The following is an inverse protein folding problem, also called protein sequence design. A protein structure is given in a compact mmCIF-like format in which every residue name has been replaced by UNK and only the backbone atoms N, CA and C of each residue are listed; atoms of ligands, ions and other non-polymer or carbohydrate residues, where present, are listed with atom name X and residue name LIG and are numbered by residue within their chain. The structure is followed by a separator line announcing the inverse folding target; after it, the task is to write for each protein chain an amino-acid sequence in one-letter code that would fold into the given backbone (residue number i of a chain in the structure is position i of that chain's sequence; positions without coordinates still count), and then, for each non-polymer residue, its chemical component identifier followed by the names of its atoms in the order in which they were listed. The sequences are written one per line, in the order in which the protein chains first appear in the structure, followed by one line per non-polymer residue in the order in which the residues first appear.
data_IF_066049945174
#
_entry.id   IF_066049945174
#
_cell.length_a   1.000
_cell.length_b   1.000
_cell.length_c   1.000
_cell.angle_alpha   90.00
_cell.angle_beta   90.00
_cell.angle_gamma   90.00
#
_symmetry.space_group_name_H-M   'P 1'
#
loop_
_entity.id
_entity.type
_entity.pdbx_description
1 polymer ?
#
# COMPACT_ATOMS: atom_id res chain seq x y z
N UNK A 1 -32.11 -3.18 -40.32
CA UNK A 1 -31.69 -2.94 -39.47
C UNK A 1 -30.47 -4.39 -38.94
N UNK A 2 -29.35 -4.37 -38.89
CA UNK A 2 -28.55 -5.50 -39.16
C UNK A 2 -27.26 -5.09 -37.75
N UNK A 3 -28.37 -5.55 -36.66
CA UNK A 3 -27.89 -5.84 -35.29
C UNK A 3 -26.62 -6.20 -35.08
N UNK A 4 -26.07 -7.22 -35.35
CA UNK A 4 -24.70 -7.21 -36.03
C UNK A 4 -23.53 -6.20 -36.15
N UNK A 5 -24.14 -5.68 -37.39
CA UNK A 5 -23.04 -4.86 -37.45
C UNK A 5 -23.21 -3.33 -36.72
N UNK A 6 -24.51 -3.16 -36.26
CA UNK A 6 -24.60 -2.31 -34.76
C UNK A 6 -23.43 -3.01 -33.74
N UNK A 7 -23.79 -4.23 -33.36
CA UNK A 7 -23.00 -4.43 -32.60
C UNK A 7 -21.60 -4.34 -32.64
N UNK A 8 -20.95 -4.36 -33.56
CA UNK A 8 -19.68 -4.43 -34.55
C UNK A 8 -19.00 -2.63 -34.31
N UNK A 9 -19.94 -1.55 -34.24
CA UNK A 9 -19.97 -0.51 -34.15
C UNK A 9 -19.50 0.24 -33.34
N UNK A 10 -20.12 -0.12 -32.47
CA UNK A 10 -19.72 -0.02 -31.00
C UNK A 10 -18.26 0.17 -30.32
N UNK A 11 -17.67 0.94 -30.27
CA UNK A 11 -16.37 1.15 -29.54
C UNK A 11 -15.60 -0.09 -28.92
N UNK A 12 -16.55 -0.16 -27.71
CA UNK A 12 -16.84 -1.17 -26.45
C UNK A 12 -16.38 -2.76 -27.07
N UNK A 13 -17.18 -2.75 -28.50
CA UNK A 13 -17.71 -4.11 -28.72
C UNK A 13 -16.69 -4.42 -29.63
N UNK A 14 -15.37 -3.23 -30.31
CA UNK A 14 -14.80 -4.23 -31.24
C UNK A 14 -13.55 -4.90 -30.69
N UNK A 15 -13.60 -5.86 -32.35
CA UNK A 15 -12.97 -7.17 -32.03
C UNK A 15 -11.72 -7.15 -31.14
N UNK A 16 -11.17 -6.11 -31.55
CA UNK A 16 -9.44 -5.50 -30.94
C UNK A 16 -10.05 -5.26 -28.98
N UNK A 17 -10.71 -4.74 -28.98
CA UNK A 17 -11.22 -4.97 -27.56
C UNK A 17 -11.39 -5.80 -26.68
N UNK A 18 -12.37 -6.76 -27.71
CA UNK A 18 -12.45 -7.86 -26.80
C UNK A 18 -11.72 -8.84 -27.41
N UNK A 19 -10.72 -8.76 -27.94
CA UNK A 19 -9.54 -9.78 -28.02
C UNK A 19 -8.22 -9.57 -26.86
N UNK A 20 -8.33 -7.88 -26.73
CA UNK A 20 -7.26 -7.36 -25.07
C UNK A 20 -8.18 -8.19 -23.47
N UNK A 21 -9.40 -8.07 -23.20
CA UNK A 21 -10.07 -8.38 -22.13
C UNK A 21 -10.34 -9.60 -22.48
N UNK A 22 -10.27 -10.67 -23.49
CA UNK A 22 -10.14 -12.06 -23.43
C UNK A 22 -8.72 -12.54 -23.39
N UNK A 23 -8.02 -11.84 -23.35
CA UNK A 23 -6.56 -12.48 -23.58
C UNK A 23 -5.92 -12.24 -21.90
N UNK A 24 -4.48 -13.07 -21.29
CA UNK A 24 -3.98 -13.39 -20.68
C UNK A 24 -3.77 -12.05 -20.00
N UNK A 25 -3.91 -11.49 -18.59
CA UNK A 25 -3.80 -10.22 -17.97
C UNK A 25 -2.11 -9.66 -18.01
N UNK A 26 -1.64 -8.34 -18.55
CA UNK A 26 -0.83 -8.24 -18.57
C UNK A 26 -0.10 -7.31 -17.45
N UNK A 27 -0.26 -7.54 -16.41
CA UNK A 27 -0.47 -6.62 -15.74
C UNK A 27 0.83 -5.82 -14.82
N UNK A 28 2.21 -6.58 -15.40
CA UNK A 28 3.37 -5.73 -15.44
C UNK A 28 2.87 -4.30 -16.23
N UNK A 29 2.27 -3.95 -17.17
CA UNK A 29 1.93 -2.75 -17.83
C UNK A 29 1.12 -1.16 -17.05
N UNK A 30 0.70 -2.17 -15.84
CA UNK A 30 0.08 -1.27 -15.33
C UNK A 30 1.31 -0.73 -13.92
N UNK A 31 2.83 -1.10 -14.12
CA UNK A 31 4.25 -0.37 -13.15
C UNK A 31 4.01 1.34 -13.55
N UNK A 32 3.78 1.18 -15.16
CA UNK A 32 4.13 2.59 -15.41
C UNK A 32 2.72 4.22 -14.56
N UNK A 33 1.39 3.64 -14.10
CA UNK A 33 0.56 3.93 -13.92
C UNK A 33 1.20 4.72 -12.17
N UNK A 34 2.29 3.85 -11.99
CA UNK A 34 3.12 4.33 -10.17
C UNK A 34 3.51 5.97 -10.42
N UNK A 35 4.12 5.49 -11.57
CA UNK A 35 5.18 6.80 -12.11
C UNK A 35 4.49 8.12 -12.52
N UNK A 36 3.08 8.10 -12.91
CA UNK A 36 2.38 8.86 -13.40
C UNK A 36 1.83 9.47 -12.15
N UNK A 37 1.40 8.74 -11.52
CA UNK A 37 0.67 9.44 -10.32
C UNK A 37 1.24 9.97 -9.07
N UNK A 38 2.38 9.78 -9.06
CA UNK A 38 3.63 10.51 -8.63
C UNK A 38 4.02 11.38 -9.15
N UNK A 39 3.67 11.78 -10.37
CA UNK A 39 4.06 13.37 -11.50
C UNK A 39 3.61 14.40 -10.83
N UNK A 40 3.66 15.85 -11.87
CA UNK A 40 2.57 16.19 -11.82
C UNK A 40 1.71 16.31 -12.48
N UNK A 41 1.45 15.11 -13.07
CA UNK A 41 0.07 15.03 -14.14
C UNK A 41 -1.14 15.72 -13.74
N UNK A 42 -2.03 16.08 -14.66
CA UNK A 42 -3.51 16.79 -13.67
C UNK A 42 -4.45 15.53 -13.83
N UNK A 43 -5.83 15.41 -12.93
CA UNK A 43 -6.76 14.66 -12.81
C UNK A 43 -7.08 13.87 -14.63
N UNK A 44 -7.27 14.89 -15.39
CA UNK A 44 -7.45 13.94 -16.62
C UNK A 44 -6.23 13.11 -17.23
N UNK A 45 -5.23 13.61 -17.33
CA UNK A 45 -3.92 12.85 -17.56
C UNK A 45 -3.76 11.27 -16.53
N UNK A 46 -3.96 11.75 -15.73
CA UNK A 46 -3.97 10.71 -14.34
C UNK A 46 -5.89 9.55 -15.04
N UNK A 47 -6.72 10.06 -15.20
CA UNK A 47 -7.43 9.00 -15.73
C UNK A 47 -7.51 8.27 -17.09
N UNK A 48 -6.43 8.77 -18.04
CA UNK A 48 -6.69 8.66 -19.64
C UNK A 48 -5.17 7.74 -19.04
N UNK A 49 -4.30 8.22 -18.48
CA UNK A 49 -3.51 6.66 -17.79
C UNK A 49 -3.57 5.91 -17.73
N UNK A 50 -4.76 5.42 -16.35
CA UNK A 50 -5.98 4.49 -15.97
C UNK A 50 -5.94 3.82 -17.16
N UNK A 51 -7.31 4.47 -18.16
CA UNK A 51 -7.72 4.30 -19.37
C UNK A 51 -6.86 3.09 -19.94
N UNK A 52 -5.74 3.97 -20.52
CA UNK A 52 -4.66 3.13 -21.44
C UNK A 52 -4.16 1.98 -20.75
N UNK A 53 -3.87 2.03 -19.51
CA UNK A 53 -3.34 0.73 -18.84
C UNK A 53 -4.08 -0.80 -18.58
N UNK A 54 -5.93 -0.39 -18.36
CA UNK A 54 -6.85 -1.43 -18.93
C UNK A 54 -7.08 -1.39 -20.47
N UNK A 55 -7.33 -0.64 -20.65
CA UNK A 55 -8.07 -1.24 -22.43
C UNK A 55 -6.77 -1.20 -23.63
N UNK A 56 -5.60 -0.33 -23.42
CA UNK A 56 -4.61 -0.18 -24.31
C UNK A 56 -3.45 -1.26 -24.34
N UNK A 57 -2.85 -1.67 -23.11
CA UNK A 57 -2.28 -2.23 -22.59
C UNK A 57 -2.27 -3.74 -21.81
N UNK A 58 -3.89 -4.26 -21.63
CA UNK A 58 -4.27 -5.04 -21.23
C UNK A 58 -4.30 -5.30 -19.51
N UNK A 59 -3.95 -4.76 -18.56
CA UNK A 59 -3.72 -5.07 -17.38
C UNK A 59 -5.27 -5.08 -16.98
N UNK A 60 -4.76 -5.90 -15.86
CA UNK A 60 -6.26 -6.43 -15.55
C UNK A 60 -6.68 -4.86 -14.20
N UNK A 61 -7.86 -5.33 -13.85
CA UNK A 61 -8.68 -3.87 -12.93
C UNK A 61 -7.48 -4.62 -11.63
N UNK A 62 -7.50 -6.16 -11.47
CA UNK A 62 -7.07 -5.98 -9.72
C UNK A 62 -5.77 -5.71 -9.65
N UNK A 63 -4.92 -5.98 -11.01
CA UNK A 63 -3.45 -5.70 -11.14
C UNK A 63 -3.33 -3.81 -11.03
N UNK A 64 -4.48 -3.25 -11.50
CA UNK A 64 -3.68 -1.93 -11.75
C UNK A 64 -4.17 -1.36 -10.12
N UNK A 65 -5.56 -1.93 -9.66
CA UNK A 65 -5.80 -1.41 -8.10
C UNK A 65 -4.54 -1.70 -7.18
N UNK A 66 -3.86 -3.03 -7.17
CA UNK A 66 -2.37 -3.37 -6.43
C UNK A 66 -1.54 -2.21 -6.66
N UNK A 67 -1.02 -2.12 -8.34
CA UNK A 67 -0.28 -1.07 -8.34
C UNK A 67 -0.70 0.69 -7.74
N UNK A 68 -2.01 0.81 -7.71
CA UNK A 68 -2.23 2.07 -7.46
C UNK A 68 -2.16 2.05 -5.31
N UNK A 69 -2.33 0.78 -4.91
CA UNK A 69 -2.07 0.27 -3.41
C UNK A 69 -0.68 0.82 -3.23
N UNK A 70 0.62 0.32 -3.73
CA UNK A 70 1.06 0.19 -4.08
C UNK A 70 1.78 1.99 -4.09
N UNK A 71 1.34 2.70 -4.69
CA UNK A 71 1.68 3.89 -5.24
C UNK A 71 0.97 4.44 -3.90
N UNK A 72 0.07 4.46 -3.27
CA UNK A 72 -0.05 5.05 -2.02
C UNK A 72 0.53 4.78 -0.82
N UNK A 73 0.98 3.85 -0.93
CA UNK A 73 2.21 3.25 0.18
C UNK A 73 3.37 4.04 0.26
N UNK A 74 3.92 4.57 -0.79
CA UNK A 74 4.96 5.55 -2.01
C UNK A 74 4.83 6.38 -1.34
N UNK A 75 3.52 7.15 -0.84
CA UNK A 75 3.03 8.29 -1.00
C UNK A 75 3.46 8.79 0.50
N UNK A 76 3.26 7.65 1.42
CA UNK A 76 3.40 7.67 2.68
C UNK A 76 4.52 7.76 3.32
N UNK A 77 5.60 7.08 2.34
CA UNK A 77 6.97 7.34 2.68
C UNK A 77 7.58 8.62 3.07
N UNK A 78 6.65 9.42 2.27
CA UNK A 78 6.88 11.00 2.06
C UNK A 78 6.87 12.12 3.17
N UNK A 79 6.50 10.99 3.59
CA UNK A 79 5.63 11.97 4.93
C UNK A 79 6.88 11.46 6.40
N UNK A 80 7.49 12.74 6.72
CA UNK A 80 8.34 12.75 8.63
C UNK A 80 7.83 11.72 9.09
N UNK A 81 8.45 11.33 9.86
CA UNK A 81 7.81 10.62 11.00
C UNK A 81 7.29 11.18 12.08
N UNK A 82 7.89 12.48 12.62
CA UNK A 82 7.39 13.47 13.03
C UNK A 82 6.22 14.08 12.96
N UNK A 83 5.39 14.02 11.70
CA UNK A 83 4.30 14.27 11.20
C UNK A 83 2.72 13.68 10.92
N UNK A 84 2.38 12.78 12.40
CA UNK A 84 1.59 11.78 12.51
C UNK A 84 0.02 12.52 11.89
N UNK A 85 -0.42 13.47 11.67
CA UNK A 85 -1.54 13.92 11.32
C UNK A 85 -1.26 13.39 9.72
N UNK A 86 -0.46 14.28 9.19
CA UNK A 86 -0.05 13.95 7.61
C UNK A 86 0.31 12.16 7.52
N UNK A 87 0.45 11.77 8.33
CA UNK A 87 0.59 9.78 7.70
C UNK A 87 -0.71 9.74 7.63
N UNK A 88 -1.40 9.91 8.97
CA UNK A 88 -2.85 9.87 8.69
C UNK A 88 -3.21 9.92 7.31
N UNK A 89 -3.52 11.27 7.31
CA UNK A 89 -4.09 11.48 5.72
C UNK A 89 -3.60 11.07 4.71
N UNK A 90 -1.91 11.03 4.94
CA UNK A 90 -1.46 9.89 3.45
C UNK A 90 -2.14 8.60 3.67
N UNK A 91 -2.21 8.02 4.85
CA UNK A 91 -3.10 6.70 4.93
C UNK A 91 -4.45 6.51 4.30
N UNK A 92 -5.38 7.51 4.27
CA UNK A 92 -6.51 7.60 3.65
C UNK A 92 -6.37 6.82 2.17
N UNK A 93 -5.34 7.40 1.29
CA UNK A 93 -4.67 7.07 0.03
C UNK A 93 -4.96 5.63 -0.06
N UNK A 94 -4.02 4.92 1.05
CA UNK A 94 -3.89 3.18 0.98
C UNK A 94 -5.04 2.64 1.40
N UNK A 95 -6.20 3.09 2.22
CA UNK A 95 -7.18 2.45 3.00
C UNK A 95 -8.30 2.46 1.88
N UNK A 96 -8.05 3.51 0.89
CA UNK A 96 -8.93 3.23 -0.29
C UNK A 96 -8.62 3.14 -1.16
N UNK A 97 -7.39 2.79 -1.19
CA UNK A 97 -6.51 1.88 -2.60
C UNK A 97 -6.96 0.63 -2.26
N UNK A 98 -6.61 0.07 -0.86
CA UNK A 98 -6.92 -1.12 -0.70
C UNK A 98 -8.17 -2.21 -0.68
N UNK A 99 -9.23 -1.10 -0.41
CA UNK A 99 -10.48 -1.56 -0.58
C UNK A 99 -11.28 -1.38 -1.51
N UNK A 100 -10.74 -0.31 -2.84
CA UNK A 100 -10.65 -0.59 -4.35
C UNK A 100 -10.33 -1.91 -4.65
N UNK A 101 -9.04 -2.38 -4.55
CA UNK A 101 -8.43 -3.65 -4.85
C UNK A 101 -9.46 -4.95 -4.22
N UNK A 102 -9.73 -4.99 -3.27
CA UNK A 102 -10.51 -5.89 -2.93
C UNK A 102 -11.81 -6.11 -3.41
N UNK A 103 -12.39 -4.32 -4.00
CA UNK A 103 -13.35 -4.93 -4.92
C UNK A 103 -13.43 -5.95 -5.98
N UNK A 104 -12.31 -5.25 -6.72
CA UNK A 104 -12.02 -6.20 -7.92
C UNK A 104 -11.23 -7.47 -7.28
N UNK A 105 -10.79 -7.75 -6.21
CA UNK A 105 -11.15 -9.79 -5.79
C UNK A 105 -12.19 -10.36 -5.80
N UNK A 106 -13.61 -9.33 -5.78
CA UNK A 106 -14.15 -10.30 -6.40
C UNK A 106 -15.28 -9.69 -7.21
N UNK A 107 -15.20 -8.99 -7.86
CA UNK A 107 -16.03 -7.84 -8.91
C UNK A 107 -15.40 -7.96 -10.56
N UNK A 108 -15.98 -8.23 -11.66
CA UNK A 108 -15.35 -7.78 -12.46
C UNK A 108 -16.39 -6.63 -13.27
N UNK A 109 -17.07 -6.48 -12.76
CA UNK A 109 -18.10 -5.31 -13.55
C UNK A 109 -17.34 -3.67 -14.07
N UNK A 110 -17.94 -3.41 -15.17
CA UNK A 110 -17.44 -2.18 -15.94
C UNK A 110 -17.86 -1.02 -15.43
N UNK A 111 -19.27 -1.40 -14.43
CA UNK A 111 -19.59 -0.34 -13.41
C UNK A 111 -19.09 0.06 -12.40
N UNK A 112 -17.97 -0.75 -11.96
CA UNK A 112 -17.15 -0.89 -10.71
C UNK A 112 -15.61 0.16 -11.29
N UNK A 113 -15.82 0.25 -12.62
CA UNK A 113 -14.16 0.92 -12.75
C UNK A 113 -13.74 2.42 -12.46
N UNK A 114 -14.80 3.53 -12.43
CA UNK A 114 -14.91 4.35 -12.04
C UNK A 114 -13.62 4.66 -10.86
N UNK A 115 -14.29 3.48 -9.65
CA UNK A 115 -13.19 3.65 -8.28
C UNK A 115 -11.93 3.78 -8.48
N UNK A 116 -11.13 2.69 -9.64
CA UNK A 116 -9.55 2.55 -9.99
C UNK A 116 -9.43 4.32 -10.86
N UNK A 117 -10.10 5.12 -11.11
CA UNK A 117 -9.74 6.42 -11.92
C UNK A 117 -9.41 7.28 -10.47
N UNK A 118 -11.05 6.94 -9.76
CA UNK A 118 -10.71 7.94 -8.60
C UNK A 118 -9.69 8.19 -7.47
N UNK A 119 -9.51 6.18 -7.09
CA UNK A 119 -8.74 5.84 -6.65
C UNK A 119 -6.83 6.26 -7.20
N UNK A 120 -7.08 6.50 -8.23
CA UNK A 120 -5.66 7.14 -8.87
C UNK A 120 -5.71 8.49 -8.94
N UNK A 121 -6.85 9.43 -9.26
CA UNK A 121 -6.36 11.07 -9.10
C UNK A 121 -6.19 11.21 -7.81
N UNK A 122 -7.16 10.47 -6.43
CA UNK A 122 -7.25 11.25 -5.08
C UNK A 122 -5.57 11.12 -4.87
N UNK A 123 -4.87 10.04 -4.94
CA UNK A 123 -3.71 9.40 -4.74
C UNK A 123 -2.74 10.85 -5.33
N UNK A 124 -3.01 11.05 -6.62
CA UNK A 124 -2.39 11.93 -7.13
C UNK A 124 -2.15 13.85 -6.56
N UNK A 125 -3.79 13.65 -6.19
CA UNK A 125 -3.94 15.06 -5.84
C UNK A 125 -3.25 15.17 -3.54
N UNK A 126 -3.49 13.66 -3.12
CA UNK A 126 -3.07 13.67 -1.65
C UNK A 126 -0.75 13.70 -2.27
N UNK A 127 -0.67 13.33 -3.15
CA UNK A 127 0.79 12.96 -3.39
C UNK A 127 1.33 15.20 -3.80
N UNK A 128 0.69 15.46 -4.02
CA UNK A 128 1.30 16.86 -4.53
C UNK A 128 1.03 18.03 -3.15
N UNK A 129 -0.41 17.70 -2.47
CA UNK A 129 -0.81 18.18 -1.41
C UNK A 129 0.47 17.57 -0.50
N UNK A 130 0.66 17.02 -0.14
CA UNK A 130 1.83 16.13 0.81
C UNK A 130 3.13 16.44 0.64
N UNK A 131 3.57 16.62 -1.04
CA UNK A 131 4.97 17.14 -1.42
C UNK A 131 5.14 18.63 -0.89
N UNK A 132 4.42 19.66 -1.34
CA UNK A 132 4.27 20.90 -0.39
C UNK A 132 4.55 20.77 0.60
N UNK A 133 4.21 20.03 1.37
CA UNK A 133 4.64 20.19 2.75
C UNK A 133 6.16 19.70 3.39
N UNK A 134 6.62 18.11 2.55
CA UNK A 134 7.91 17.84 2.96
C UNK A 134 9.31 18.53 2.58
N UNK A 135 9.28 20.21 2.28
CA UNK A 135 10.27 20.73 1.88
C UNK A 135 10.93 21.08 3.41
N UNK A 136 10.88 20.53 4.55
CA UNK A 136 11.77 20.63 5.50
C UNK A 136 11.42 19.61 6.33
N UNK A 137 13.36 18.75 6.45
CA UNK A 137 13.08 17.58 6.99
C UNK A 137 14.69 17.42 7.01
N UNK A 138 15.53 17.56 7.97
CA UNK A 138 17.18 16.64 8.07
C UNK A 138 17.12 15.16 8.35
N UNK A 139 17.87 14.85 7.69
CA UNK A 139 18.47 13.07 7.81
C UNK A 139 19.35 12.74 9.29
N UNK A 140 17.82 11.93 9.89
CA UNK A 140 18.49 12.09 10.97
C UNK A 140 19.84 10.84 10.96
N UNK A 141 20.54 10.78 12.30
CA UNK A 141 21.59 10.06 12.26
C UNK A 141 21.93 8.61 12.47
N UNK A 142 21.90 7.85 11.95
CA UNK A 142 21.97 6.21 11.92
C UNK A 142 23.34 5.91 13.65
N UNK A 143 22.25 5.54 14.81
CA UNK A 143 23.27 4.84 15.78
C UNK A 143 23.01 3.36 15.59
N UNK A 144 23.91 2.35 15.53
CA UNK A 144 24.09 0.80 15.09
C UNK A 144 24.44 0.32 16.63
N UNK A 145 23.70 -0.41 16.98
CA UNK A 145 23.24 -1.11 18.17
C UNK A 145 22.53 -2.35 18.51
N UNK A 146 22.73 -3.00 17.26
CA UNK A 146 22.39 -4.28 18.81
C UNK A 146 22.82 -5.56 17.71
N UNK A 147 23.55 -6.09 19.02
CA UNK A 147 24.68 -7.63 18.44
C UNK A 147 23.28 -8.85 18.89
N UNK A 148 23.77 -10.08 18.81
CA UNK A 148 23.25 -11.42 18.57
C UNK A 148 21.86 -11.86 19.06
N UNK A 149 21.33 -12.68 18.50
CA UNK A 149 19.77 -13.51 19.21
C UNK A 149 19.17 -14.32 17.96
N UNK A 150 20.13 -15.67 18.16
CA UNK A 150 19.30 -16.62 17.07
C UNK A 150 18.67 -16.89 15.78
N UNK A 151 19.20 -17.66 15.39
CA UNK A 151 18.41 -18.25 13.83
C UNK A 151 17.28 -18.87 13.63
N UNK A 152 16.50 -18.12 14.70
CA UNK A 152 15.35 -19.17 15.08
C UNK A 152 14.12 -18.09 15.06
N UNK A 153 12.76 -17.89 14.02
CA UNK A 153 12.25 -17.08 13.75
C UNK A 153 11.24 -16.22 15.16
N UNK A 154 11.16 -17.13 16.30
CA UNK A 154 10.84 -15.92 17.48
C UNK A 154 11.55 -14.79 17.63
N UNK A 155 12.58 -15.19 18.14
CA UNK A 155 13.92 -14.50 18.27
C UNK A 155 13.58 -13.12 17.67
N UNK A 156 13.68 -13.17 16.47
CA UNK A 156 13.65 -12.30 15.66
C UNK A 156 12.31 -11.12 15.61
N UNK A 157 11.56 -12.20 16.02
CA UNK A 157 9.80 -11.37 15.93
C UNK A 157 9.87 -10.62 17.81
N UNK A 158 10.42 -10.98 18.34
CA UNK A 158 10.57 -10.48 20.11
C UNK A 158 11.39 -9.20 19.74
N UNK A 159 12.83 -9.37 18.90
CA UNK A 159 13.66 -8.04 18.84
C UNK A 159 12.98 -7.05 18.49
N UNK A 160 12.51 -7.10 16.93
CA UNK A 160 11.21 -6.66 16.09
C UNK A 160 10.74 -5.86 17.16
N UNK A 161 9.88 -6.85 18.15
CA UNK A 161 9.05 -5.89 19.37
C UNK A 161 9.35 -5.24 19.97
N UNK A 162 10.63 -5.38 20.82
CA UNK A 162 11.40 -4.60 21.52
C UNK A 162 11.74 -3.20 20.73
N UNK A 163 12.67 -3.72 19.29
CA UNK A 163 12.72 -2.01 18.74
C UNK A 163 11.59 -1.53 18.35
N UNK A 164 10.45 -1.84 18.01
CA UNK A 164 9.56 -0.96 18.46
C UNK A 164 8.83 -0.33 18.91
N UNK A 165 8.59 -0.64 20.49
CA UNK A 165 8.51 -0.58 21.77
C UNK A 165 9.56 0.58 22.10
N UNK A 166 10.68 0.69 21.99
CA UNK A 166 12.06 1.84 22.29
C UNK A 166 11.97 2.66 20.54
N UNK A 167 10.92 2.51 19.55
CA UNK A 167 10.73 3.44 18.39
C UNK A 167 12.23 3.62 17.81
N UNK A 168 12.89 2.33 17.72
CA UNK A 168 13.89 2.23 16.33
C UNK A 168 13.02 1.41 15.08
N UNK A 169 12.75 2.26 14.62
CA UNK A 169 12.17 1.64 13.26
C UNK A 169 13.37 1.34 11.98
N UNK A 170 14.29 1.71 12.60
CA UNK A 170 15.15 1.58 11.54
C UNK A 170 15.81 -0.21 12.09
N UNK A 171 16.13 -0.88 12.81
CA UNK A 171 16.32 -1.74 13.81
C UNK A 171 14.71 -2.41 12.92
N UNK A 172 13.33 -2.32 13.23
CA UNK A 172 12.63 -3.07 13.11
C UNK A 172 12.36 -3.69 11.77
N UNK A 173 12.98 -2.69 11.07
CA UNK A 173 12.54 -2.80 9.55
C UNK A 173 14.04 -3.84 8.97
N UNK A 174 15.11 -3.58 9.90
CA UNK A 174 16.30 -4.68 9.20
C UNK A 174 15.71 -5.88 9.67
N UNK A 175 15.09 -6.22 10.96
CA UNK A 175 14.44 -7.16 11.45
C UNK A 175 13.77 -8.26 10.74
N UNK A 176 12.16 -7.52 10.28
CA UNK A 176 11.81 -7.49 9.89
C UNK A 176 11.52 -8.53 8.35
N UNK A 177 12.85 -7.49 7.56
CA UNK A 177 13.26 -7.80 6.07
C UNK A 177 14.35 -9.21 6.40
N UNK A 178 14.92 -9.50 7.43
CA UNK A 178 15.85 -10.49 7.50
C UNK A 178 15.02 -12.07 7.57
N UNK A 179 13.92 -11.09 8.44
CA UNK A 179 12.93 -12.59 8.88
C UNK A 179 11.82 -13.19 7.84
N UNK A 180 11.38 -12.79 6.72
CA UNK A 180 11.46 -12.79 5.28
C UNK A 180 12.24 -13.38 4.60
N UNK A 181 13.35 -12.51 4.44
CA UNK A 181 14.70 -13.52 3.65
C UNK A 181 15.19 -14.75 3.80
N UNK A 182 14.97 -15.11 5.00
CA UNK A 182 15.29 -16.16 6.15
C UNK A 182 14.17 -16.99 5.60
N UNK A 183 13.18 -17.00 4.61
CA UNK A 183 12.17 -17.74 4.01
C UNK A 183 10.61 -17.92 5.14
N UNK A 184 10.58 -17.26 6.36
CA UNK A 184 9.58 -17.35 7.31
C UNK A 184 8.45 -16.79 7.04
N UNK A 185 7.28 -17.08 7.30
CA UNK A 185 5.66 -16.65 6.92
C UNK A 185 5.46 -15.55 7.40
N UNK A 186 5.61 -14.30 6.42
CA UNK A 186 4.34 -13.19 6.21
C UNK A 186 3.84 -12.85 6.90
N UNK A 187 2.56 -13.54 7.20
CA UNK A 187 1.80 -13.87 7.97
C UNK A 187 1.87 -13.36 9.64
N UNK A 188 3.16 -14.60 9.89
CA UNK A 188 3.50 -14.05 11.43
C UNK A 188 4.01 -13.05 11.82
N UNK A 189 4.78 -12.53 10.58
CA UNK A 189 5.41 -11.15 10.87
C UNK A 189 4.39 -10.12 10.89
N UNK A 190 3.76 -10.20 9.76
CA UNK A 190 2.31 -8.98 10.27
C UNK A 190 1.12 -9.31 11.25
N UNK A 191 1.20 -10.38 12.04
CA UNK A 191 0.44 -10.48 13.03
C UNK A 191 0.89 -10.24 14.25
N UNK A 192 2.18 -10.61 14.15
CA UNK A 192 3.17 -9.84 15.10
C UNK A 192 3.02 -8.35 15.08
N UNK A 193 2.98 -7.40 13.98
CA UNK A 193 2.88 -5.87 14.02
C UNK A 193 1.22 -5.40 13.83
N UNK A 194 0.50 -6.17 13.59
CA UNK A 194 -0.49 -6.01 14.16
C UNK A 194 -1.03 -6.04 15.44
N UNK A 195 -0.26 -7.10 16.43
CA UNK A 195 -0.42 -7.31 17.89
C UNK A 195 -0.06 -5.90 18.57
N UNK A 196 1.41 -5.12 17.93
CA UNK A 196 2.02 -3.76 18.57
C UNK A 196 1.41 -2.91 18.22
N UNK A 197 0.74 -2.56 16.94
CA UNK A 197 0.08 -1.70 16.59
C UNK A 197 -1.72 -1.78 17.69
N UNK A 198 -1.83 -3.00 18.09
CA UNK A 198 -3.30 -2.89 19.27
C UNK A 198 -2.56 -2.38 20.19
N UNK A 199 -1.99 -2.26 20.76
CA UNK A 199 -0.95 -1.11 21.58
C UNK A 199 -1.44 0.56 21.45
N UNK A 200 -1.24 0.97 20.50
CA UNK A 200 -1.68 1.95 20.21
C UNK A 200 -2.96 2.41 20.65
N UNK A 201 -3.11 3.84 21.24
CA UNK A 201 -4.22 4.49 21.78
C UNK A 201 -5.40 4.55 20.68
N UNK A 202 -6.54 3.95 20.33
CA UNK A 202 -7.41 3.89 20.03
C UNK A 202 -8.08 5.37 19.74
N UNK A 203 -8.20 5.93 20.62
CA UNK A 203 -8.93 7.18 21.19
C UNK A 203 -8.10 8.55 20.49
N UNK A 204 -6.66 8.42 20.50
CA UNK A 204 -5.79 9.49 20.35
C UNK A 204 -5.64 9.05 18.51
N UNK A 205 -5.83 8.24 18.01
CA UNK A 205 -5.82 7.93 16.25
C UNK A 205 -7.24 7.73 15.55
N UNK A 206 -8.22 7.56 16.28
CA UNK A 206 -9.35 7.01 15.89
C UNK A 206 -9.50 5.68 14.78
N UNK A 207 -8.03 4.56 15.91
CA UNK A 207 -8.07 3.41 15.45
C UNK A 207 -7.72 3.26 14.02
N UNK A 208 -6.96 4.71 13.55
CA UNK A 208 -6.27 4.30 12.22
C UNK A 208 -4.74 3.55 12.19
N UNK A 209 -3.85 3.05 13.22
CA UNK A 209 -2.75 2.36 13.16
C UNK A 209 -3.60 1.11 12.69
N UNK A 210 -4.43 0.22 13.22
CA UNK A 210 -4.89 -1.14 13.26
C UNK A 210 -5.33 -0.88 11.58
N UNK A 211 -6.26 0.19 10.93
CA UNK A 211 -6.00 -0.03 9.84
C UNK A 211 -5.62 -0.34 8.65
N UNK A 212 -4.00 1.13 9.05
CA UNK A 212 -3.17 1.08 8.06
C UNK A 212 -2.30 -0.31 7.95
N UNK A 213 -2.10 -1.34 9.21
CA UNK A 213 -1.08 -1.60 8.92
C UNK A 213 -2.52 -3.13 8.68
N UNK A 214 -3.33 -3.45 8.89
CA UNK A 214 -4.25 -4.39 8.16
C UNK A 214 -3.95 -4.31 6.62
N UNK A 215 -4.74 -2.62 5.84
CA UNK A 215 -4.54 -2.73 4.63
C UNK A 215 -3.14 -3.21 3.80
N UNK A 216 -2.01 -2.75 4.91
CA UNK A 216 -0.39 -2.99 4.09
C UNK A 216 -0.36 -4.76 4.02
N UNK A 217 -0.64 -5.06 5.27
CA UNK A 217 -0.27 -6.61 5.07
C UNK A 217 -1.69 -7.29 4.28
N UNK A 218 -2.70 -6.89 4.19
CA UNK A 218 -3.48 -7.89 2.87
C UNK A 218 -2.73 -7.22 1.26
N UNK A 219 -2.42 -6.14 1.32
CA UNK A 219 -1.76 -5.74 -0.07
C UNK A 219 -0.16 -6.54 -0.37
N UNK A 220 0.26 -6.54 0.77
CA UNK A 220 1.85 -7.49 0.62
C UNK A 220 1.14 -8.81 0.24
N UNK A 221 0.34 -9.22 1.00
CA UNK A 221 0.12 -11.17 1.05
C UNK A 221 -0.71 -11.19 -0.22
N UNK A 222 -1.55 -10.55 -0.70
CA UNK A 222 -2.47 -10.58 -1.48
C UNK A 222 -1.77 -10.17 -3.09
N UNK A 223 -0.34 -9.48 -3.16
CA UNK A 223 0.25 -9.21 -4.57
C UNK A 223 0.06 -9.70 -5.56
N UNK A 224 0.19 -9.15 -6.63
CA UNK A 224 -0.29 -10.07 -7.95
C UNK A 224 1.31 -11.24 -8.13
N UNK A 225 0.77 -12.53 -8.56
CA UNK A 225 2.25 -13.62 -9.22
C UNK A 225 2.48 -12.81 -10.24
N UNK A 226 2.00 -12.18 -11.35
CA UNK A 226 2.78 -11.81 -12.02
C UNK A 226 3.71 -10.49 -12.00
N UNK A 227 3.56 -9.57 -10.48
CA UNK A 227 3.96 -8.82 -10.64
C UNK A 227 5.36 -9.01 -9.62
N UNK A 228 5.39 -10.36 -9.15
CA UNK A 228 6.95 -10.89 -7.94
C UNK A 228 7.85 -9.86 -7.88
N UNK A 229 8.61 -9.65 -9.01
CA UNK A 229 9.82 -9.36 -9.23
C UNK A 229 9.96 -7.73 -8.63
N UNK A 230 8.45 -7.03 -8.32
CA UNK A 230 8.52 -5.58 -7.82
C UNK A 230 8.53 -5.48 -6.13
N UNK A 231 9.43 -4.63 -5.98
CA UNK A 231 9.65 -4.13 -4.51
C UNK A 231 8.49 -3.77 -3.84
N UNK A 232 8.19 -4.48 -2.77
CA UNK A 232 6.82 -4.12 -2.05
C UNK A 232 6.89 -3.85 -0.94
N UNK A 233 8.31 -3.65 -0.03
CA UNK A 233 8.75 -3.16 0.92
C UNK A 233 7.90 -2.01 1.77
N UNK A 234 7.17 -1.20 0.40
CA UNK A 234 6.48 0.00 0.80
C UNK A 234 5.47 -0.20 1.94
N UNK A 235 5.05 -1.23 1.74
CA UNK A 235 4.04 -2.18 2.54
C UNK A 235 4.43 -2.10 4.00
N UNK A 236 5.50 -3.12 3.93
CA UNK A 236 6.08 -3.35 5.36
C UNK A 236 6.63 -2.15 5.65
N UNK A 237 7.00 -1.37 5.44
CA UNK A 237 7.24 -0.19 5.66
C UNK A 237 6.32 0.77 6.60
N UNK A 238 5.49 1.33 5.59
CA UNK A 238 4.07 1.62 6.32
C UNK A 238 3.17 1.22 7.74
N UNK A 239 3.54 -0.10 7.35
CA UNK A 239 2.92 -0.87 9.00
C UNK A 239 3.36 -0.79 10.13
N UNK A 240 5.33 -1.17 9.95
CA UNK A 240 5.80 -0.69 11.00
C UNK A 240 5.79 0.66 11.30
N UNK A 241 6.10 1.89 10.49
CA UNK A 241 5.86 3.50 10.85
C UNK A 241 4.58 3.28 11.53
N UNK A 242 3.67 2.79 11.41
CA UNK A 242 2.22 2.79 12.07
C UNK A 242 2.37 2.28 13.78
N UNK A 243 3.05 1.10 13.56
CA UNK A 243 2.36 1.01 14.81
C UNK A 243 4.22 1.19 15.61
N UNK A 244 4.92 1.88 14.86
CA UNK A 244 6.53 2.48 15.91
C UNK A 244 5.70 4.05 16.64
N UNK A 245 5.21 4.93 15.89
CA UNK A 245 4.68 6.36 15.92
C UNK A 245 3.84 6.22 16.68
N UNK A 246 2.54 5.35 16.92
CA UNK A 246 1.28 5.51 17.33
C UNK A 246 1.37 5.82 18.84
N UNK A 247 0.31 7.08 19.24
CA UNK A 247 0.46 7.14 20.78
C UNK A 247 0.18 5.95 21.45
N UNK A 248 0.54 5.31 22.23
CA UNK A 248 0.42 3.84 23.14
C UNK A 248 -0.38 4.32 24.03
N UNK A 249 -1.34 3.53 24.37
CA UNK A 249 -1.95 3.46 25.71
C UNK A 249 -1.88 3.54 26.96
N UNK A 250 -2.18 4.16 27.29
CA UNK A 250 -1.13 4.77 29.06
C UNK A 250 -2.33 4.12 30.35
N UNK A 251 -3.74 3.42 29.90
CA UNK A 251 -4.35 2.91 30.82
C UNK A 251 -3.97 1.57 31.11
N UNK A 252 -3.26 0.87 29.89
CA UNK A 252 -2.97 -0.67 30.47
C UNK A 252 -1.80 -0.66 31.24
N UNK A 253 -1.24 0.23 31.50
CA UNK A 253 0.43 0.26 32.10
C UNK A 253 -0.17 0.66 33.59
N UNK A 254 -1.24 0.84 33.75
CA UNK A 254 -1.82 1.47 35.22
C UNK A 254 -2.42 0.17 36.01
N UNK A 255 -3.17 -1.00 35.41
CA UNK A 255 -3.71 -1.99 36.26
C UNK A 255 -2.33 -3.11 37.10
N UNK A 256 -1.46 -2.96 37.00
CA UNK A 256 -0.60 -3.79 37.90
C UNK A 256 -0.37 -3.03 39.47
N UNK A 257 -1.46 -3.79 40.05
CA UNK A 257 -1.31 -2.89 41.26
C UNK A 257 -1.32 -4.94 42.04
#
# INVERSE_FOLDING_TARGET
MNVVRTFHGDPAHSLASLRTRLSAPKDAAALSLRNLILSNADTTEICQGVYDTLMKRGASPRGVGSVIALTAADVMQRVGDDNRDAFVRAAHGLLFAAAVRLVYTHVQDIAALPLLYTSASYINVLQKELGQQASTAAAATNTRHALGGGLIAPALLETLSEQVDTQDLNGAIASARRYLRLGNDARALFATIGLLAARVDAAADQGHTLQIVQAASEEFMAWPVPLVDVDIDSFLVVALRAATFGSRNTLVENDVY
#
